data_IF_918446879114
#
_entry.id   IF_918446879114
#
_cell.length_a   1.000
_cell.length_b   1.000
_cell.length_c   1.000
_cell.angle_alpha   90.00
_cell.angle_beta   90.00
_cell.angle_gamma   90.00
#
_symmetry.space_group_name_H-M   'P 1'
#
loop_
_entity.id
_entity.type
_entity.pdbx_description
1 polymer ?
#
# COMPACT_ATOMS: atom_id res chain seq x y z
N UNK A 1 -19.34 -13.35 -21.32
CA UNK A 1 -20.18 -12.10 -20.71
C UNK A 1 -19.61 -11.35 -19.48
N UNK A 2 -19.68 -10.38 -19.60
CA UNK A 2 -18.83 -9.86 -18.64
C UNK A 2 -20.25 -9.67 -17.78
N UNK A 3 -20.06 -9.37 -16.69
CA UNK A 3 -20.78 -9.03 -15.40
C UNK A 3 -20.53 -7.74 -15.13
N UNK A 4 -21.49 -6.89 -15.99
CA UNK A 4 -21.44 -5.57 -16.28
C UNK A 4 -22.71 -4.84 -14.82
N UNK A 5 -21.60 -4.88 -13.60
CA UNK A 5 -22.23 -4.00 -12.61
C UNK A 5 -22.40 -2.83 -12.85
N UNK A 6 -23.21 -2.21 -13.07
CA UNK A 6 -23.44 -0.75 -13.01
C UNK A 6 -23.30 0.45 -11.52
N UNK A 7 -21.96 0.49 -11.28
CA UNK A 7 -21.50 0.54 -10.12
C UNK A 7 -22.66 2.28 -10.01
N UNK A 8 -23.36 2.55 -8.75
CA UNK A 8 -23.98 3.80 -8.52
C UNK A 8 -22.70 4.89 -8.62
N UNK A 9 -23.23 6.08 -8.92
CA UNK A 9 -22.57 6.96 -8.60
C UNK A 9 -21.78 7.71 -7.34
N UNK A 10 -22.53 6.90 -6.68
CA UNK A 10 -22.07 7.07 -4.84
C UNK A 10 -20.89 6.50 -4.98
N UNK A 11 -20.75 5.08 -5.31
CA UNK A 11 -19.48 4.35 -5.16
C UNK A 11 -18.81 4.95 -6.20
N UNK A 12 -18.61 5.41 -7.24
CA UNK A 12 -17.44 5.82 -8.21
C UNK A 12 -17.02 7.07 -7.27
N UNK A 13 -18.05 7.64 -6.83
CA UNK A 13 -17.49 9.00 -5.95
C UNK A 13 -16.93 8.82 -4.83
N UNK A 14 -17.08 7.89 -4.00
CA UNK A 14 -16.35 7.12 -2.74
C UNK A 14 -15.02 6.38 -3.88
N UNK A 15 -14.94 5.68 -4.68
CA UNK A 15 -13.73 5.60 -5.23
C UNK A 15 -12.66 6.60 -5.43
N UNK A 16 -13.56 7.66 -6.37
CA UNK A 16 -12.23 8.58 -6.77
C UNK A 16 -11.66 9.10 -5.41
N UNK A 17 -12.89 9.80 -4.38
CA UNK A 17 -12.48 10.42 -3.32
C UNK A 17 -11.26 9.38 -2.60
N UNK A 18 -11.36 8.36 -2.30
CA UNK A 18 -10.45 7.55 -1.83
C UNK A 18 -8.92 7.29 -2.90
N UNK A 19 -9.01 7.00 -3.66
CA UNK A 19 -8.11 7.22 -4.98
C UNK A 19 -7.49 8.50 -4.42
N UNK A 20 -8.03 9.77 -4.80
CA UNK A 20 -7.28 11.25 -4.67
C UNK A 20 -6.55 11.25 -3.18
N UNK A 21 -7.53 10.59 -1.71
CA UNK A 21 -7.12 10.94 -0.60
C UNK A 21 -5.31 9.98 -0.71
N UNK A 22 -5.90 9.09 -1.09
CA UNK A 22 -3.84 8.21 -1.58
C UNK A 22 -2.92 8.51 -2.30
N UNK A 23 -3.34 8.75 -3.41
CA UNK A 23 -2.16 9.27 -4.29
C UNK A 23 -2.23 11.13 -3.97
N UNK A 24 -2.86 11.78 -3.43
CA UNK A 24 -2.17 13.01 -2.49
C UNK A 24 -1.23 12.88 -1.23
N UNK A 25 -1.39 11.92 -0.88
CA UNK A 25 -0.20 11.03 0.01
C UNK A 25 -1.15 12.05 1.52
N UNK A 26 -2.53 11.71 1.60
CA UNK A 26 -3.11 12.28 2.63
C UNK A 26 -3.12 11.65 3.67
N UNK A 27 -2.79 10.42 3.52
CA UNK A 27 -2.48 9.29 4.50
C UNK A 27 -1.13 9.51 5.20
N UNK A 28 -1.63 10.24 6.28
CA UNK A 28 -0.16 10.43 6.87
C UNK A 28 -0.51 9.04 7.88
N UNK A 29 1.01 8.55 8.28
CA UNK A 29 1.39 7.59 9.41
C UNK A 29 1.68 5.94 8.99
N UNK A 30 2.05 6.06 7.46
CA UNK A 30 2.26 4.52 7.45
C UNK A 30 4.38 4.56 7.41
N UNK A 31 4.36 3.90 8.42
CA UNK A 31 5.55 3.50 8.41
C UNK A 31 6.02 1.86 7.70
N UNK A 32 7.04 1.64 6.58
CA UNK A 32 7.32 1.08 5.85
C UNK A 32 8.79 0.58 6.36
N UNK A 33 8.52 -0.82 6.44
CA UNK A 33 10.22 -1.68 6.31
C UNK A 33 10.42 -2.90 4.91
N UNK A 34 10.94 -2.44 4.90
CA UNK A 34 11.80 -3.61 3.64
C UNK A 34 12.91 -4.39 3.81
N UNK A 35 13.28 -5.15 3.09
CA UNK A 35 14.56 -6.25 3.24
C UNK A 35 14.58 -6.73 1.66
N UNK A 36 15.53 -6.38 1.04
CA UNK A 36 16.47 -7.08 0.08
C UNK A 36 17.56 -8.27 0.24
N UNK A 37 17.64 -9.37 0.25
CA UNK A 37 19.06 -9.78 0.83
C UNK A 37 19.07 -11.04 -0.71
N UNK A 38 19.90 -11.51 -0.92
CA UNK A 38 20.79 -12.55 -1.82
C UNK A 38 21.31 -13.14 -0.86
N UNK A 39 21.58 -14.55 -1.19
CA UNK A 39 21.92 -15.80 -0.52
C UNK A 39 23.20 -16.03 -1.48
N UNK A 40 24.20 -17.12 -1.05
CA UNK A 40 25.10 -17.43 -1.61
C UNK A 40 24.99 -17.89 -2.99
N UNK A 41 23.82 -18.77 -3.38
CA UNK A 41 23.39 -19.36 -4.64
C UNK A 41 23.14 -18.43 -5.45
N UNK A 42 23.05 -16.81 -5.21
CA UNK A 42 22.15 -15.48 -6.16
C UNK A 42 21.00 -15.72 -5.79
N UNK A 43 20.37 -16.23 -5.38
CA UNK A 43 18.75 -16.11 -4.94
C UNK A 43 18.32 -15.00 -4.13
N UNK A 44 17.60 -14.40 -4.96
CA UNK A 44 16.99 -12.98 -4.31
C UNK A 44 15.69 -13.00 -3.23
N UNK A 45 15.33 -12.60 -2.24
CA UNK A 45 14.38 -12.55 -1.23
C UNK A 45 14.05 -10.86 -0.94
N UNK A 46 12.71 -10.66 -1.00
CA UNK A 46 12.21 -9.39 -1.28
C UNK A 46 10.76 -9.39 -0.45
N UNK A 47 11.54 -9.24 0.60
CA UNK A 47 10.27 -9.00 2.19
C UNK A 47 9.81 -7.43 2.32
N UNK A 48 9.01 -7.30 3.23
CA UNK A 48 8.48 -6.07 3.66
C UNK A 48 7.17 -6.35 4.62
N UNK A 49 7.32 -4.99 5.63
CA UNK A 49 6.09 -4.96 6.68
C UNK A 49 5.51 -3.67 5.85
N UNK A 50 4.10 -3.66 5.87
CA UNK A 50 3.32 -2.33 5.91
C UNK A 50 2.41 -2.20 7.13
N UNK A 51 3.07 -0.94 7.48
CA UNK A 51 2.47 -0.46 8.89
C UNK A 51 1.80 0.50 8.79
N UNK A 52 0.15 0.61 9.14
CA UNK A 52 -0.86 1.70 8.86
C UNK A 52 -0.53 2.29 10.02
N UNK A 53 -0.64 3.76 10.33
CA UNK A 53 -0.89 4.46 11.40
C UNK A 53 -2.44 4.20 11.66
N UNK A 54 -2.32 4.72 12.88
CA UNK A 54 -3.64 4.84 13.43
C UNK A 54 -3.82 3.76 15.29
N UNK A 55 -4.83 3.32 15.63
CA UNK A 55 -5.15 2.24 16.45
C UNK A 55 -5.68 0.81 16.24
N UNK A 56 -5.42 -0.01 17.41
CA UNK A 56 -5.51 -1.45 16.69
C UNK A 56 -6.80 -1.82 16.17
N UNK A 57 -8.10 -1.13 16.27
CA UNK A 57 -9.35 -1.36 15.39
C UNK A 57 -9.13 -0.52 14.37
N UNK A 58 -8.76 0.49 13.53
CA UNK A 58 -8.38 1.14 12.18
C UNK A 58 -7.29 0.36 11.64
N UNK A 59 -6.15 -0.23 12.49
CA UNK A 59 -5.31 -1.43 11.94
C UNK A 59 -6.36 -2.63 11.24
N UNK A 60 -7.05 -3.39 12.02
CA UNK A 60 -7.58 -4.84 12.41
C UNK A 60 -8.74 -4.04 10.69
N UNK A 61 -9.48 -3.19 10.88
CA UNK A 61 -10.61 -2.83 9.67
C UNK A 61 -9.88 -2.45 8.12
N UNK A 62 -8.37 -2.07 8.25
CA UNK A 62 -7.43 -1.62 7.03
C UNK A 62 -6.68 -2.89 6.47
N UNK A 63 -6.33 -4.16 7.79
CA UNK A 63 -5.75 -5.59 7.04
C UNK A 63 -7.33 -6.02 6.86
N UNK A 64 -8.51 -6.46 6.61
CA UNK A 64 -9.89 -6.44 6.22
C UNK A 64 -10.02 -6.32 4.99
N UNK A 65 -9.96 -5.20 4.53
CA UNK A 65 -9.75 -4.81 3.47
C UNK A 65 -8.50 -4.86 2.25
N UNK A 66 -7.61 -5.37 2.58
CA UNK A 66 -6.31 -6.59 1.82
C UNK A 66 -6.62 -7.44 1.05
N UNK A 67 -6.19 -7.54 -0.32
CA UNK A 67 -6.07 -8.08 -1.19
C UNK A 67 -5.01 -8.36 -2.30
N UNK A 68 -4.83 -10.14 -2.19
CA UNK A 68 -3.74 -10.24 -3.54
C UNK A 68 -4.69 -10.00 -4.99
N UNK A 69 -4.18 -8.96 -5.52
CA UNK A 69 -4.06 -9.20 -7.19
C UNK A 69 -3.43 -10.03 -7.87
N UNK A 70 -4.03 -9.99 -9.04
CA UNK A 70 -3.05 -11.06 -10.21
C UNK A 70 -3.84 -9.72 -11.23
N UNK A 71 -2.48 -9.37 -11.94
CA UNK A 71 -2.97 -8.23 -13.25
C UNK A 71 -2.48 -9.45 -14.31
N UNK A 72 -3.24 -9.83 -15.30
CA UNK A 72 -3.42 -10.77 -16.16
C UNK A 72 -3.58 -10.42 -17.78
N UNK A 73 -2.48 -10.01 -18.63
CA UNK A 73 -2.24 -10.00 -19.78
C UNK A 73 -2.66 -11.18 -20.63
N UNK A 74 -3.22 -11.19 -21.86
CA UNK A 74 -3.90 -11.95 -22.77
C UNK A 74 -3.69 -13.66 -22.17
N UNK A 75 -4.64 -13.63 -20.86
CA UNK A 75 -4.47 -14.63 -20.10
C UNK A 75 -3.85 -15.12 -19.18
N UNK A 76 -1.90 -14.76 -19.59
CA UNK A 76 -1.17 -14.77 -18.55
C UNK A 76 -1.31 -13.53 -17.37
N UNK A 77 -1.21 -14.71 -15.95
CA UNK A 77 -0.33 -13.61 -14.89
C UNK A 77 0.97 -12.86 -15.16
N UNK A 78 0.65 -11.41 -14.94
CA UNK A 78 2.33 -10.60 -15.36
C UNK A 78 2.71 -9.80 -13.97
N UNK A 79 1.70 -10.08 -13.16
CA UNK A 79 2.16 -9.53 -11.90
C UNK A 79 1.17 -9.68 -10.77
N UNK A 80 2.10 -9.95 -9.54
CA UNK A 80 0.89 -10.17 -8.45
C UNK A 80 1.15 -9.07 -7.22
N UNK A 81 0.83 -8.32 -6.49
CA UNK A 81 0.44 -7.32 -5.43
C UNK A 81 0.08 -7.81 -4.43
N UNK A 82 -0.06 -6.88 -3.19
CA UNK A 82 -1.33 -6.93 -2.19
C UNK A 82 -1.08 -5.32 -2.52
N UNK A 83 -2.90 -5.07 -2.42
CA UNK A 83 -3.24 -3.88 -2.70
C UNK A 83 -4.55 -3.87 -1.74
N UNK A 84 -5.21 -2.40 -1.20
CA UNK A 84 -6.65 -2.15 -0.61
C UNK A 84 -7.38 -2.33 -1.69
N UNK A 85 -8.50 -1.84 -0.68
CA UNK A 85 -10.29 -2.39 -1.83
C UNK A 85 -10.05 -0.46 -1.72
N UNK A 86 -10.11 -0.31 -3.41
CA UNK A 86 -10.55 0.87 -4.18
C UNK A 86 -8.85 1.44 -4.33
N UNK A 87 -8.10 1.11 -4.13
CA UNK A 87 -7.07 1.49 -4.77
C UNK A 87 -6.37 1.10 -5.60
N UNK A 88 -5.53 1.81 -7.02
CA UNK A 88 -5.32 1.45 -7.99
C UNK A 88 -3.92 1.58 -8.24
N UNK A 89 -2.77 1.97 -7.37
CA UNK A 89 -1.67 1.80 -6.74
C UNK A 89 -1.43 0.92 -6.29
N UNK A 90 0.56 0.70 -6.78
CA UNK A 90 0.54 -0.72 -6.68
C UNK A 90 2.45 -0.61 -5.30
N UNK A 91 1.78 -0.84 -4.33
CA UNK A 91 2.49 -0.26 -2.74
C UNK A 91 3.74 -1.72 -2.77
N UNK A 92 3.43 -2.71 -3.55
CA UNK A 92 3.54 -4.28 -3.00
C UNK A 92 3.61 -5.02 -3.88
N UNK A 93 4.15 -5.45 -5.02
CA UNK A 93 4.14 -6.19 -5.94
C UNK A 93 5.51 -7.00 -6.70
N UNK A 94 5.42 -8.06 -7.25
CA UNK A 94 6.32 -8.85 -7.81
C UNK A 94 5.96 -9.12 -9.55
N UNK A 95 6.97 -8.98 -10.28
CA UNK A 95 6.35 -9.30 -11.96
C UNK A 95 7.12 -11.29 -11.49
N UNK A 96 5.98 -11.52 -12.59
CA UNK A 96 6.21 -13.13 -12.25
C UNK A 96 7.26 -13.76 -13.22
N UNK A 97 7.09 -13.25 -14.59
CA UNK A 97 8.03 -13.67 -14.83
C UNK A 97 9.45 -13.24 -15.15
N UNK A 98 9.88 -13.54 -14.04
CA UNK A 98 11.14 -12.85 -13.70
C UNK A 98 12.17 -11.79 -13.72
N UNK A 99 11.00 -10.77 -14.02
CA UNK A 99 11.60 -9.64 -13.47
C UNK A 99 12.44 -8.87 -12.37
N UNK A 100 10.98 -8.44 -11.33
CA UNK A 100 11.26 -7.16 -10.16
C UNK A 100 10.87 -7.53 -9.08
N UNK A 101 10.63 -6.89 -8.21
CA UNK A 101 10.09 -6.74 -7.56
C UNK A 101 10.14 -5.54 -7.02
N UNK A 102 8.93 -4.50 -5.89
CA UNK A 102 8.34 -3.02 -5.87
C UNK A 102 7.91 -3.11 -4.50
N UNK A 103 8.61 -2.16 -3.33
CA UNK A 103 7.66 -1.73 -2.18
C UNK A 103 8.20 -0.44 -2.29
N UNK A 104 6.96 0.35 -1.64
CA UNK A 104 7.08 1.96 -1.23
C UNK A 104 7.35 2.07 -0.22
N UNK A 105 8.22 2.80 0.34
CA UNK A 105 7.99 3.32 2.05
C UNK A 105 7.86 4.94 1.97
N UNK A 106 6.68 5.18 2.62
CA UNK A 106 6.41 6.83 2.97
C UNK A 106 8.02 7.31 3.53
N UNK A 107 8.25 8.66 2.52
CA UNK A 107 9.54 9.71 2.78
C UNK A 107 8.62 10.86 3.39
N UNK A 108 9.08 11.08 4.49
CA UNK A 108 8.38 12.45 4.73
C UNK A 108 9.30 13.75 4.68
N UNK A 109 8.67 14.84 4.36
CA UNK A 109 9.53 16.25 4.21
C UNK A 109 9.72 16.69 5.41
N UNK A 110 10.64 17.39 5.82
CA UNK A 110 11.28 18.23 6.96
C UNK A 110 10.33 18.91 7.44
N UNK A 111 9.32 19.94 6.83
CA UNK A 111 8.56 20.51 6.86
C UNK A 111 7.05 19.69 8.29
N UNK A 112 6.81 18.19 7.71
CA UNK A 112 6.20 17.69 8.74
C UNK A 112 6.69 17.63 9.58
N UNK A 113 7.97 17.35 9.80
CA UNK A 113 8.15 16.29 11.15
C UNK A 113 9.02 17.75 12.36
N UNK A 114 8.95 18.83 12.08
CA UNK A 114 8.78 19.72 12.53
C UNK A 114 7.72 20.65 13.40
N UNK A 115 6.46 20.04 12.60
CA UNK A 115 4.94 20.22 13.09
C UNK A 115 5.13 19.05 14.37
N UNK A 116 5.32 18.19 14.28
CA UNK A 116 5.02 16.65 15.24
C UNK A 116 6.00 17.02 16.46
N UNK A 117 7.13 18.01 16.21
CA UNK A 117 7.65 18.07 17.15
C UNK A 117 7.34 19.36 18.42
N UNK A 118 6.10 19.84 18.02
CA UNK A 118 5.75 20.87 18.62
C UNK A 118 4.70 20.49 19.22
N UNK A 119 3.68 19.27 19.20
CA UNK A 119 2.73 19.12 19.57
C UNK A 119 2.88 19.05 21.27
N UNK A 120 2.10 19.28 21.99
CA UNK A 120 2.07 19.19 23.73
C UNK A 120 2.51 17.76 23.95
N UNK A 121 4.48 17.84 24.37
CA UNK A 121 5.23 17.02 24.39
C UNK A 121 4.49 15.63 25.17
N UNK A 122 5.20 14.57 24.62
CA UNK A 122 5.53 13.19 24.92
C UNK A 122 5.86 13.09 26.31
N UNK A 123 4.74 12.97 26.99
CA UNK A 123 5.34 12.27 28.42
C UNK A 123 6.42 11.37 28.89
N UNK A 124 8.01 11.97 28.94
CA UNK A 124 8.38 10.88 29.39
C UNK A 124 7.67 9.91 30.02
N UNK A 125 7.76 8.69 30.03
CA UNK A 125 8.14 7.72 31.27
C UNK A 125 8.81 7.41 31.73
#
# INVERSE_FOLDING_TARGET
EGLGIEASDDIVDLFLRRQAVYEFGITQGLACSGIVATNSKGETIHGRNLDIGGDREASELYAGILFHAEFVKGGTPIVRSVNAFSTVGVHTGVRLDGGWSVEQNTRLQKSTLQGRRNGPAARKW
#
